data_IF_492206379873
#
_entry.id   IF_492206379873
#
_cell.length_a   1.000
_cell.length_b   1.000
_cell.length_c   1.000
_cell.angle_alpha   90.00
_cell.angle_beta   90.00
_cell.angle_gamma   90.00
#
_symmetry.space_group_name_H-M   'P 1'
#
loop_
_entity.id
_entity.type
_entity.pdbx_description
1 polymer ?
#
# COMPACT_ATOMS: atom_id res chain seq x y z
N UNK A 1 13.66 -1.53 -2.89
CA UNK A 1 13.14 -2.46 -3.59
C UNK A 1 12.41 -0.63 -4.52
N UNK A 2 11.49 -1.34 -5.44
CA UNK A 2 10.82 -0.19 -6.31
C UNK A 2 9.74 0.64 -5.46
N UNK A 3 9.04 0.19 -4.99
CA UNK A 3 8.81 0.96 -3.76
C UNK A 3 8.74 1.62 -2.44
N UNK A 4 10.41 1.23 -2.65
CA UNK A 4 11.03 1.96 -1.32
C UNK A 4 11.09 3.57 -1.23
N UNK A 5 11.20 4.53 -2.54
CA UNK A 5 11.38 5.98 -2.59
C UNK A 5 10.43 6.30 -2.14
N UNK A 6 9.35 5.82 -2.94
CA UNK A 6 7.59 6.19 -3.03
C UNK A 6 7.34 6.07 -1.30
N UNK A 7 7.71 4.85 -0.60
CA UNK A 7 6.82 4.91 0.75
C UNK A 7 7.76 5.68 1.52
N UNK A 8 9.11 6.18 1.74
CA UNK A 8 10.07 6.78 2.04
C UNK A 8 9.41 8.03 2.20
N UNK A 9 9.00 8.63 0.92
CA UNK A 9 8.67 9.76 0.90
C UNK A 9 7.19 10.15 1.38
N UNK A 10 6.40 9.70 1.42
CA UNK A 10 5.27 9.46 2.42
C UNK A 10 5.48 9.13 3.30
N UNK A 11 5.96 8.56 4.54
CA UNK A 11 6.26 8.54 5.40
C UNK A 11 6.86 9.48 6.00
N UNK A 12 7.92 10.39 5.36
CA UNK A 12 8.27 11.39 5.49
C UNK A 12 7.37 12.63 5.45
N UNK A 13 6.81 12.43 4.49
CA UNK A 13 5.51 13.84 4.49
C UNK A 13 4.63 13.39 5.30
N UNK A 14 4.63 12.30 6.23
CA UNK A 14 3.68 12.63 7.29
C UNK A 14 4.74 12.45 8.70
N UNK A 15 5.70 12.72 8.73
CA UNK A 15 6.84 12.86 9.77
C UNK A 15 6.39 11.46 10.61
N UNK A 16 6.78 10.31 9.97
CA UNK A 16 7.09 9.46 10.59
C UNK A 16 8.24 8.43 10.28
N UNK A 17 8.92 7.48 11.22
CA UNK A 17 10.57 7.41 11.13
C UNK A 17 10.31 6.28 9.25
N UNK A 18 11.45 6.37 8.83
CA UNK A 18 11.62 5.61 7.64
C UNK A 18 11.52 4.38 7.92
N UNK A 19 11.97 3.59 8.22
CA UNK A 19 11.81 1.71 9.11
C UNK A 19 10.83 1.12 9.00
N UNK A 20 9.49 2.20 9.12
CA UNK A 20 8.17 2.01 9.32
C UNK A 20 7.78 1.56 7.62
N UNK A 21 8.44 1.95 6.70
CA UNK A 21 8.56 0.93 5.39
C UNK A 21 8.43 -0.61 5.54
N UNK A 22 9.36 -1.09 6.83
CA UNK A 22 9.84 -2.54 6.76
C UNK A 22 8.65 -3.35 7.52
N UNK A 23 7.47 -2.42 7.76
CA UNK A 23 6.23 -2.86 7.82
C UNK A 23 5.40 -3.90 6.88
N UNK A 24 5.82 -2.85 5.75
CA UNK A 24 5.16 -3.30 4.69
C UNK A 24 6.04 -4.90 3.98
N UNK A 25 7.51 -4.72 4.50
CA UNK A 25 7.68 -6.06 3.84
C UNK A 25 7.17 -7.07 4.69
N UNK A 26 7.24 -6.97 6.15
CA UNK A 26 6.63 -8.35 7.07
C UNK A 26 5.16 -8.34 6.51
N UNK A 27 4.39 -7.61 5.62
CA UNK A 27 2.88 -8.06 5.24
C UNK A 27 2.99 -8.73 4.18
N UNK A 28 3.58 -8.43 3.53
CA UNK A 28 3.00 -8.78 1.46
C UNK A 28 5.01 -8.52 1.36
N UNK A 29 5.81 -8.25 1.48
CA UNK A 29 7.30 -8.54 0.85
C UNK A 29 7.18 -7.53 -0.62
N UNK A 30 5.99 -6.46 0.21
CA UNK A 30 6.01 -5.19 -0.69
C UNK A 30 5.05 -5.76 -2.16
N UNK A 31 4.04 -6.68 -1.97
CA UNK A 31 3.05 -7.02 -3.02
C UNK A 31 1.77 -6.19 -3.07
N UNK A 32 1.43 -5.40 -3.92
CA UNK A 32 0.44 -4.67 -3.90
C UNK A 32 -0.14 -5.41 -3.93
N UNK A 33 -0.38 -6.62 -4.86
CA UNK A 33 -1.31 -7.91 -5.22
C UNK A 33 -1.79 -8.27 -4.01
N UNK A 34 -1.04 -8.67 -2.91
CA UNK A 34 -1.30 -9.53 -1.79
C UNK A 34 -2.54 -9.32 -1.07
N UNK A 35 -2.84 -10.75 -1.16
CA UNK A 35 -4.50 -11.41 -0.41
C UNK A 35 -4.18 -12.65 0.44
N UNK A 36 -4.68 -12.08 1.59
CA UNK A 36 -4.76 -12.88 2.98
C UNK A 36 -5.96 -14.09 2.84
N UNK A 37 -6.05 -15.06 3.94
CA UNK A 37 -6.76 -15.56 4.08
C UNK A 37 -8.18 -14.84 4.86
N UNK A 38 -7.67 -14.02 5.90
CA UNK A 38 -8.38 -13.02 6.52
C UNK A 38 -9.02 -11.72 5.63
N UNK A 39 -8.79 -11.59 4.44
CA UNK A 39 -9.18 -10.90 3.69
C UNK A 39 -8.54 -9.58 3.48
N UNK A 40 -7.41 -9.35 3.94
CA UNK A 40 -6.46 -8.37 4.56
C UNK A 40 -6.02 -8.35 2.22
N UNK A 41 -6.00 -7.13 2.41
CA UNK A 41 -5.28 -6.70 1.02
C UNK A 41 -4.62 -5.79 0.68
N UNK A 42 -3.63 -6.18 -0.17
CA UNK A 42 -2.41 -4.67 -0.44
C UNK A 42 -1.30 -5.19 0.10
N UNK A 43 -0.09 -3.82 -0.05
CA UNK A 43 1.07 -4.13 0.62
C UNK A 43 1.12 -4.23 1.73
N UNK A 44 0.29 -3.33 2.30
CA UNK A 44 0.07 -2.61 3.58
C UNK A 44 -1.23 -3.80 4.62
N UNK A 45 -1.76 -4.88 3.95
CA UNK A 45 -2.34 -5.90 4.53
C UNK A 45 -3.72 -5.34 5.17
N UNK A 46 -4.47 -3.97 4.52
CA UNK A 46 -5.68 -4.00 4.91
C UNK A 46 -6.70 -4.70 4.87
N UNK A 47 -7.36 -5.16 6.12
CA UNK A 47 -8.36 -5.05 6.18
C UNK A 47 -9.60 -4.69 5.96
N UNK A 48 -10.59 -4.94 5.18
CA UNK A 48 -11.82 -4.17 4.84
C UNK A 48 -12.13 -2.77 5.78
N UNK A 49 -12.99 -3.46 6.51
CA UNK A 49 -12.94 -2.38 7.92
C UNK A 49 -12.01 -1.08 7.59
N UNK A 50 -11.13 -1.53 8.38
CA UNK A 50 -9.98 -0.11 9.10
C UNK A 50 -9.50 0.04 7.68
N UNK A 51 -9.35 -0.64 6.21
CA UNK A 51 -9.25 -0.36 4.87
C UNK A 51 -10.37 1.46 4.82
N UNK A 52 -11.67 1.09 5.17
CA UNK A 52 -12.65 2.11 5.11
C UNK A 52 -12.55 3.23 6.02
N UNK A 53 -12.13 3.07 7.52
CA UNK A 53 -11.97 4.26 8.28
C UNK A 53 -10.97 5.35 7.78
N UNK A 54 -10.05 4.44 7.12
CA UNK A 54 -8.88 5.34 6.40
C UNK A 54 -9.09 5.63 5.07
N UNK A 55 -10.04 5.68 4.46
CA UNK A 55 -10.41 6.43 3.20
C UNK A 55 -10.00 5.19 2.15
N UNK A 56 -10.08 3.94 2.05
CA UNK A 56 -9.49 3.34 1.28
C UNK A 56 -10.87 2.48 0.86
N UNK A 57 -10.90 2.66 -0.48
CA UNK A 57 -12.62 2.47 -1.31
C UNK A 57 -12.43 1.20 -2.01
N UNK A 58 -13.76 0.41 -1.43
CA UNK A 58 -13.59 -1.14 -2.05
C UNK A 58 -15.26 -0.67 -2.74
N UNK A 59 -14.94 -1.09 -4.51
CA UNK A 59 -16.29 -1.35 -5.15
C UNK A 59 -15.88 -2.31 -5.62
N UNK A 60 -17.29 -2.49 -7.04
CA UNK A 60 -17.07 -3.36 -8.06
C UNK A 60 -15.39 -3.21 -8.91
N UNK A 61 -15.55 -2.20 -9.21
CA UNK A 61 -14.18 -1.61 -10.27
C UNK A 61 -13.29 -1.39 -9.45
N UNK A 62 -12.85 -1.03 -7.99
CA UNK A 62 -11.50 -0.79 -7.25
C UNK A 62 -11.17 -1.55 -6.25
N UNK A 63 -10.37 -1.73 -5.59
CA UNK A 63 -10.08 -1.75 -4.17
C UNK A 63 -8.57 -1.16 -3.78
N UNK A 64 -8.81 -0.20 -3.58
CA UNK A 64 -7.18 0.99 -2.92
C UNK A 64 -6.76 0.50 -2.14
N UNK A 65 -7.11 -0.32 -1.31
CA UNK A 65 -6.34 -1.00 -0.22
C UNK A 65 -4.44 -1.69 -1.47
N UNK A 66 -5.48 -1.64 -2.58
CA UNK A 66 -4.12 -2.23 -3.28
C UNK A 66 -3.30 -1.23 -4.13
N UNK A 67 -4.05 0.11 -4.49
CA UNK A 67 -3.02 1.38 -4.59
C UNK A 67 -2.05 1.28 -3.53
N UNK A 68 -0.48 1.64 -4.05
CA UNK A 68 0.15 1.48 -3.42
C UNK A 68 0.78 2.99 -2.80
N UNK A 69 -0.32 3.72 -3.36
CA UNK A 69 -0.02 5.63 -2.80
C UNK A 69 -0.62 6.04 -2.03
N UNK A 70 -2.08 5.39 -1.99
CA UNK A 70 -3.44 5.53 -1.22
C UNK A 70 -3.71 4.98 0.21
N UNK A 71 -2.63 3.60 -0.06
CA UNK A 71 -2.63 2.16 1.20
C UNK A 71 -1.61 2.88 1.85
N UNK A 72 -0.38 3.92 1.03
CA UNK A 72 0.68 3.64 1.91
C UNK A 72 0.30 4.77 2.77
N UNK A 73 -0.18 6.31 2.45
CA UNK A 73 -1.06 7.36 3.50
C UNK A 73 -2.31 7.14 4.02
N UNK A 74 -2.52 5.96 4.10
CA UNK A 74 -3.60 5.71 4.78
C UNK A 74 -2.80 4.40 5.97
N UNK A 75 -1.94 3.93 5.88
CA UNK A 75 -1.21 2.91 6.61
C UNK A 75 0.01 4.42 7.39
N UNK A 76 0.34 5.23 7.33
CA UNK A 76 0.71 6.40 7.74
C UNK A 76 -0.05 7.38 8.82
N UNK A 77 -1.24 7.02 8.37
CA UNK A 77 -2.61 8.00 9.29
C UNK A 77 -2.87 6.99 10.29
N UNK A 78 -2.96 5.55 9.71
CA UNK A 78 -2.93 4.74 10.86
C UNK A 78 -2.55 4.52 11.81
N UNK A 79 -0.94 4.37 11.78
CA UNK A 79 0.21 4.34 12.56
C UNK A 79 0.06 5.31 13.90
N UNK A 80 -0.14 6.61 12.91
CA UNK A 80 -0.53 7.95 14.23
C UNK A 80 -1.31 7.43 14.88
N UNK A 81 -2.22 7.14 14.28
CA UNK A 81 -3.49 7.15 15.41
C UNK A 81 -2.79 6.33 16.65
N UNK A 82 -2.74 5.01 16.18
CA UNK A 82 -1.91 3.93 17.08
C UNK A 82 -0.65 4.49 18.03
N UNK A 83 -0.07 5.33 17.40
CA UNK A 83 1.47 5.82 17.74
C UNK A 83 0.74 7.07 18.99
N UNK A 84 -0.45 7.82 18.53
CA UNK A 84 -1.07 8.27 19.92
C UNK A 84 -2.09 7.55 20.86
N UNK A 85 -2.62 6.96 20.41
CA UNK A 85 -3.09 5.39 21.23
C UNK A 85 -2.22 5.30 22.71
N UNK A 86 -1.03 4.85 22.15
CA UNK A 86 0.05 4.19 22.77
C UNK A 86 1.29 4.50 23.31
N UNK A 87 1.46 5.73 22.88
CA UNK A 87 2.23 6.74 23.35
C UNK A 87 4.04 5.50 23.31
N UNK A 88 3.82 4.64 22.55
CA UNK A 88 4.67 3.76 22.42
C UNK A 88 4.86 2.56 20.77
N UNK A 89 6.01 2.83 20.11
CA UNK A 89 6.04 2.20 18.89
C UNK A 89 5.69 0.93 18.74
N UNK A 90 6.20 -0.18 20.04
CA UNK A 90 6.07 -1.75 20.31
C UNK A 90 4.70 -2.02 20.35
N UNK A 91 4.19 -1.26 20.92
CA UNK A 91 2.34 -1.30 20.96
C UNK A 91 1.54 -0.74 19.75
N UNK A 92 2.00 0.09 19.44
CA UNK A 92 1.24 0.61 18.31
C UNK A 92 1.64 -0.24 16.83
N UNK A 93 2.94 -0.88 16.99
CA UNK A 93 2.97 -2.07 15.69
C UNK A 93 2.42 -3.04 15.69
N UNK A 94 2.30 -3.75 17.41
CA UNK A 94 1.54 -5.19 17.93
C UNK A 94 0.01 -4.65 18.02
N UNK A 95 -0.40 -3.67 17.77
CA UNK A 95 -2.15 -3.11 17.74
C UNK A 95 -2.19 -3.29 16.26
N UNK A 96 -0.85 -2.75 15.31
CA UNK A 96 -1.52 -3.12 13.64
C UNK A 96 -1.93 -3.92 13.23
N UNK A 97 -1.06 -5.31 14.27
CA UNK A 97 -1.38 -6.37 13.96
C UNK A 97 -2.68 -7.07 14.54
N UNK A 98 -2.97 -7.08 15.58
CA UNK A 98 -3.44 -7.67 16.45
C UNK A 98 -5.29 -6.95 16.86
N UNK A 99 -5.07 -5.82 16.79
CA UNK A 99 -5.73 -4.54 16.66
C UNK A 99 -6.13 -3.86 18.29
N UNK A 100 -5.88 -2.57 18.56
CA UNK A 100 -6.22 -2.00 19.73
C UNK A 100 -6.49 -2.73 21.31
N UNK A 101 -7.65 -2.91 20.77
CA UNK A 101 -8.81 -3.37 21.58
C UNK A 101 -8.24 -4.96 22.38
N UNK A 102 -7.28 -5.46 22.13
CA UNK A 102 -6.59 -6.42 21.99
C UNK A 102 -5.34 -5.94 22.91
N UNK A 103 -4.51 -5.34 22.69
CA UNK A 103 -3.68 -5.03 23.39
C UNK A 103 -4.06 -3.85 24.75
N UNK A 104 -4.52 -3.23 24.76
CA UNK A 104 -5.57 -3.27 25.86
C UNK A 104 -5.93 -3.39 26.91
N UNK A 105 -6.54 -5.08 26.49
CA UNK A 105 -7.07 -6.28 27.05
C UNK A 105 -5.95 -6.96 27.79
N UNK A 106 -4.22 -7.24 26.84
CA UNK A 106 -3.40 -7.46 27.64
C UNK A 106 -2.40 -6.70 28.89
N UNK A 107 -2.55 -5.06 28.28
CA UNK A 107 -2.20 -4.03 29.27
C UNK A 107 -2.76 -4.49 30.90
N UNK A 108 -3.75 -4.33 30.56
CA UNK A 108 -4.85 -4.51 32.02
C UNK A 108 -4.59 -5.90 32.62
N UNK A 109 -4.77 -6.87 31.69
CA UNK A 109 -4.35 -8.29 32.46
C UNK A 109 -3.41 -8.40 33.16
N UNK A 110 -2.04 -7.76 32.30
CA UNK A 110 -0.51 -7.97 32.98
C UNK A 110 -0.67 -6.33 33.84
N UNK A 111 -0.94 -5.53 34.25
CA UNK A 111 -1.11 -4.56 34.65
C UNK A 111 0.50 -3.39 34.34
N UNK A 112 0.85 -3.85 32.88
CA UNK A 112 1.92 -3.36 32.31
C UNK A 112 1.87 -2.71 31.08
N UNK A 113 2.82 -1.78 30.50
CA UNK A 113 2.35 -1.26 29.22
C UNK A 113 3.64 -1.94 28.24
N UNK A 114 4.86 -2.76 29.09
CA UNK A 114 6.00 -3.42 28.55
C UNK A 114 5.41 -4.75 27.64
N UNK A 115 5.93 -4.45 26.26
CA UNK A 115 5.23 -5.75 24.80
C UNK A 115 5.74 -6.65 25.86
N UNK A 116 7.27 -6.85 26.27
CA UNK A 116 7.67 -8.27 26.07
C UNK A 116 7.29 -9.05 27.38
N UNK A 117 6.33 -8.23 28.43
CA UNK A 117 5.45 -8.58 29.30
C UNK A 117 4.39 -9.09 28.90
N UNK A 118 3.68 -8.84 27.86
CA UNK A 118 2.60 -9.35 27.30
C UNK A 118 1.97 -11.12 26.92
N UNK A 119 2.06 -11.70 27.83
CA UNK A 119 2.43 -13.27 27.61
C UNK A 119 1.16 -13.59 27.07
N UNK A 120 0.08 -12.95 27.15
CA UNK A 120 -1.29 -13.03 27.03
C UNK A 120 -1.79 -12.69 25.11
N UNK A 121 -0.41 -12.23 24.39
CA UNK A 121 -1.16 -11.98 23.10
C UNK A 121 -0.61 -12.97 22.08
N UNK A 122 -1.14 -13.34 21.28
CA UNK A 122 -1.26 -14.61 20.44
C UNK A 122 0.13 -14.32 19.68
N UNK A 123 1.03 -16.25 19.71
CA UNK A 123 1.89 -16.17 19.28
C UNK A 123 2.38 -15.17 18.09
N UNK A 124 1.43 -15.06 17.24
CA UNK A 124 1.52 -14.30 15.88
C UNK A 124 1.77 -12.79 16.01
N UNK A 125 1.38 -12.30 17.22
CA UNK A 125 1.29 -10.77 17.73
C UNK A 125 2.68 -10.68 18.47
N UNK A 126 2.69 -11.61 19.40
CA UNK A 126 4.05 -11.41 20.11
C UNK A 126 5.55 -11.73 19.16
N UNK A 127 5.22 -12.62 18.24
CA UNK A 127 6.84 -12.84 16.98
C UNK A 127 6.39 -11.12 16.08
N UNK A 128 5.63 -10.64 15.64
CA UNK A 128 5.29 -9.81 14.90
C UNK A 128 6.45 -8.62 15.11
N UNK A 129 6.51 -7.95 16.46
CA UNK A 129 7.65 -7.12 16.48
C UNK A 129 8.80 -8.02 16.27
N UNK A 130 9.46 -8.74 16.89
CA UNK A 130 10.36 -9.71 16.71
C UNK A 130 10.68 -9.65 14.86
N UNK A 131 9.92 -10.22 14.62
CA UNK A 131 10.11 -9.73 12.73
C UNK A 131 10.02 -8.56 12.20
N UNK A 132 9.31 -7.09 12.52
CA UNK A 132 9.79 -6.02 12.40
C UNK A 132 11.11 -5.55 12.39
N UNK A 133 11.72 -5.59 13.84
CA UNK A 133 12.63 -4.88 14.12
C UNK A 133 14.15 -6.09 13.55
N UNK A 134 13.57 -7.09 13.02
CA UNK A 134 14.80 -7.86 12.18
C UNK A 134 15.06 -7.59 11.24
N UNK A 135 13.69 -7.01 10.01
CA UNK A 135 13.47 -6.78 9.36
C UNK A 135 14.32 -5.64 8.65
N UNK A 136 13.66 -4.14 9.72
CA UNK A 136 14.28 -3.03 10.09
C UNK A 136 15.42 -3.35 10.19
N UNK A 137 16.25 -3.53 11.00
CA UNK A 137 17.93 -3.90 11.23
C UNK A 137 18.46 -4.85 9.52
N UNK A 138 17.91 -5.74 9.26
CA UNK A 138 18.40 -6.15 8.24
C UNK A 138 18.21 -5.29 6.84
N UNK A 139 17.49 -4.66 6.79
CA UNK A 139 17.19 -4.16 5.44
C UNK A 139 17.64 -2.74 5.61
N UNK A 140 18.05 -2.24 6.70
CA UNK A 140 18.70 -0.94 6.96
C UNK A 140 20.51 -0.88 6.62
N UNK A 141 21.33 -2.61 6.82
CA UNK A 141 22.11 -2.80 6.15
C UNK A 141 22.77 -4.20 5.77
N UNK A 142 21.41 -3.90 4.57
CA UNK A 142 21.60 -5.77 3.70
C UNK A 142 22.39 -6.10 3.74
N UNK A 143 23.64 -5.21 3.02
CA UNK A 143 24.77 -6.10 3.05
C UNK A 143 25.72 -7.13 4.14
N UNK A 144 25.87 -6.11 5.14
CA UNK A 144 26.68 -6.45 6.45
C UNK A 144 25.93 -7.63 6.76
N UNK A 145 24.37 -8.42 6.58
CA UNK A 145 23.99 -9.70 6.70
C UNK A 145 24.01 -10.34 5.58
N UNK A 146 25.23 -10.44 4.41
CA UNK A 146 25.45 -10.77 3.28
C UNK A 146 23.83 -10.83 1.96
N UNK A 147 23.43 -9.75 2.28
CA UNK A 147 22.29 -9.79 1.07
C UNK A 147 22.62 -8.71 -0.38
N UNK A 148 22.91 -9.20 -1.08
CA UNK A 148 22.85 -8.04 -1.93
C UNK A 148 21.39 -7.51 -3.07
N UNK A 149 21.83 -6.18 -2.59
CA UNK A 149 20.61 -5.30 -3.29
C UNK A 149 20.40 -5.32 -5.04
N UNK A 150 19.44 -5.71 -5.68
CA UNK A 150 19.77 -5.51 -7.17
C UNK A 150 19.19 -4.66 -7.27
N UNK A 151 19.89 -3.93 -8.59
CA UNK A 151 19.65 -2.40 -9.03
C UNK A 151 17.92 -2.66 -9.93
N UNK A 152 16.78 -1.52 -9.02
CA UNK A 152 15.25 -1.67 -9.13
C UNK A 152 15.36 -0.10 -9.47
N UNK A 153 14.26 -0.33 -11.06
CA UNK A 153 14.22 1.03 -11.09
C UNK A 153 12.82 1.34 -9.91
N UNK A 154 12.93 2.78 -9.74
CA UNK A 154 11.81 3.09 -8.26
C UNK A 154 10.55 3.09 -9.28
N UNK A 155 9.45 3.27 -8.19
CA UNK A 155 8.57 3.26 -8.69
C UNK A 155 8.13 4.59 -9.13
N UNK A 156 8.04 5.41 -10.51
CA UNK A 156 7.80 6.14 -10.90
C UNK A 156 6.68 6.58 -11.52
N UNK A 157 5.97 7.89 -11.51
CA UNK A 157 4.96 7.21 -12.83
C UNK A 157 4.24 8.80 -12.79
N UNK A 158 3.35 9.08 -14.00
CA UNK A 158 2.46 10.14 -14.75
C UNK A 158 1.59 9.44 -13.94
N UNK A 159 0.23 10.91 -13.71
CA UNK A 159 -0.86 10.69 -13.65
C UNK A 159 -1.81 11.66 -14.78
N UNK A 160 -3.05 10.72 -15.21
CA UNK A 160 -4.23 11.05 -15.95
C UNK A 160 -5.15 11.24 -15.58
N UNK A 161 -6.16 12.79 -15.78
CA UNK A 161 -7.40 12.34 -15.20
C UNK A 161 -8.54 12.02 -16.23
N UNK A 162 -9.02 11.04 -16.00
CA UNK A 162 -10.16 10.56 -17.06
C UNK A 162 -11.73 10.79 -16.73
N UNK A 163 -12.27 11.36 -17.54
CA UNK A 163 -13.85 12.27 -17.21
C UNK A 163 -14.95 10.67 -17.69
N UNK A 164 -14.32 9.66 -17.88
CA UNK A 164 -15.52 8.52 -18.36
C UNK A 164 -14.76 7.14 -17.84
N UNK A 165 -15.31 6.08 -17.81
CA UNK A 165 -14.67 4.94 -17.91
C UNK A 165 -14.36 4.51 -19.13
N UNK A 166 -13.03 3.84 -19.00
CA UNK A 166 -12.05 3.27 -20.44
C UNK A 166 -11.88 1.86 -20.04
N UNK A 167 -11.98 0.75 -21.13
CA UNK A 167 -11.29 0.41 -21.46
C UNK A 167 -9.79 -0.24 -21.25
N UNK A 168 -9.47 -0.67 -20.49
CA UNK A 168 -7.93 -0.84 -19.55
C UNK A 168 -6.97 -1.43 -21.41
N UNK A 169 -7.12 -2.17 -21.97
CA UNK A 169 -6.46 -2.32 -23.53
C UNK A 169 -6.67 -0.88 -24.28
N UNK A 170 -7.47 -0.09 -24.71
CA UNK A 170 -7.53 1.33 -25.40
C UNK A 170 -6.59 1.98 -24.55
N UNK A 171 -6.51 1.98 -23.08
CA UNK A 171 -5.66 2.70 -22.23
C UNK A 171 -3.90 2.29 -22.66
N UNK A 172 -3.89 1.16 -22.28
CA UNK A 172 -2.55 0.74 -22.48
C UNK A 172 -2.30 0.88 -23.95
N UNK A 173 -2.77 0.62 -25.20
CA UNK A 173 -2.71 0.58 -26.28
C UNK A 173 -2.48 2.36 -26.88
N UNK A 174 -2.80 3.10 -26.17
CA UNK A 174 -2.55 4.78 -26.38
C UNK A 174 -1.94 5.32 -25.35
N UNK A 175 -1.40 4.58 -24.15
CA UNK A 175 -0.19 4.85 -23.89
C UNK A 175 1.42 3.96 -24.49
N UNK A 176 0.48 3.22 -25.28
CA UNK A 176 1.76 2.39 -25.84
C UNK A 176 2.71 0.97 -25.03
N UNK A 177 1.80 0.99 -23.92
CA UNK A 177 2.44 0.30 -22.98
C UNK A 177 1.49 -1.44 -22.93
N UNK A 178 2.58 -2.26 -22.32
CA UNK A 178 1.96 -3.70 -22.28
C UNK A 178 0.47 -3.30 -21.14
N UNK A 179 -0.31 -4.48 -21.36
CA UNK A 179 -1.77 -4.25 -20.51
C UNK A 179 -0.90 -4.74 -18.61
N UNK A 180 0.08 -5.90 -19.19
CA UNK A 180 0.72 -6.24 -17.19
C UNK A 180 1.56 -4.67 -16.56
N UNK A 181 1.65 -3.50 -17.94
CA UNK A 181 2.32 -2.62 -17.05
C UNK A 181 1.61 -1.94 -16.84
N UNK A 182 0.08 -1.51 -17.28
CA UNK A 182 -0.35 -1.04 -17.25
C UNK A 182 -1.32 -1.42 -15.26
N UNK A 183 -1.52 -2.48 -15.54
CA UNK A 183 -1.73 -2.82 -14.13
C UNK A 183 -1.31 -3.38 -12.93
N UNK A 184 0.42 -2.95 -13.08
CA UNK A 184 1.43 -2.99 -12.12
C UNK A 184 1.12 -1.20 -11.80
N UNK A 185 1.00 -0.47 -12.52
CA UNK A 185 1.03 1.34 -12.42
C UNK A 185 -0.65 1.39 -11.77
N UNK A 186 -1.70 0.47 -11.72
CA UNK A 186 -3.15 0.38 -11.10
C UNK A 186 -3.56 -0.76 -10.89
N UNK A 187 -2.95 -1.27 -9.20
CA UNK A 187 -3.23 -2.76 -9.42
C UNK A 187 -4.47 -2.74 -8.33
N UNK A 188 -5.01 -1.46 -8.02
CA UNK A 188 -6.58 -1.42 -7.24
C UNK A 188 -7.68 -1.61 -8.97
N UNK A 189 -7.06 -1.61 -9.67
CA UNK A 189 -7.99 -1.72 -10.70
C UNK A 189 -8.51 -3.24 -11.07
N UNK A 190 -9.77 -3.94 -10.63
CA UNK A 190 -10.33 -5.40 -10.24
C UNK A 190 -10.72 -5.79 -12.06
N UNK A 191 -11.55 -4.65 -12.42
CA UNK A 191 -12.07 -5.25 -13.66
C UNK A 191 -11.78 -4.56 -15.25
N UNK A 192 -11.57 -5.15 -16.21
CA UNK A 192 -11.36 -4.48 -17.76
C UNK A 192 -11.39 -2.84 -18.36
N UNK A 193 -12.28 -2.42 -17.03
CA UNK A 193 -12.40 -1.10 -17.07
C UNK A 193 -12.37 -0.42 -15.97
N UNK A 194 -11.73 0.86 -16.42
CA UNK A 194 -12.00 1.84 -15.35
C UNK A 194 -13.74 2.70 -14.37
N UNK A 195 -13.52 2.63 -13.12
CA UNK A 195 -14.38 3.22 -12.76
C UNK A 195 -15.34 4.31 -13.43
N UNK A 196 -16.61 3.96 -13.58
CA UNK A 196 -17.62 4.84 -14.33
C UNK A 196 -17.66 6.32 -13.64
N UNK A 197 -16.58 6.92 -13.22
CA UNK A 197 -16.31 7.89 -12.29
C UNK A 197 -15.95 8.90 -12.99
N UNK A 198 -16.47 10.43 -13.22
CA UNK A 198 -15.37 11.74 -13.27
C UNK A 198 -14.21 11.82 -12.36
N UNK A 199 -12.95 11.70 -12.93
CA UNK A 199 -11.78 12.43 -12.46
C UNK A 199 -11.40 11.37 -11.95
N UNK A 200 -11.44 9.72 -12.11
CA UNK A 200 -10.78 8.67 -11.54
C UNK A 200 -9.24 9.06 -12.41
N UNK A 201 -8.50 8.75 -11.35
CA UNK A 201 -6.90 9.53 -11.83
C UNK A 201 -6.05 7.97 -12.07
N UNK A 202 -5.95 7.82 -13.84
CA UNK A 202 -5.00 6.57 -13.96
C UNK A 202 -3.51 6.79 -13.93
N UNK A 203 -2.68 5.89 -13.43
CA UNK A 203 -1.21 5.68 -13.56
C UNK A 203 -0.54 5.45 -14.44
N UNK A 204 0.40 6.15 -15.23
CA UNK A 204 1.20 5.40 -16.29
C UNK A 204 2.93 5.59 -16.14
N UNK A 205 3.50 4.69 -16.70
CA UNK A 205 5.17 4.83 -16.02
C UNK A 205 5.53 6.02 -16.54
N UNK A 206 6.23 6.66 -16.17
CA UNK A 206 6.91 8.11 -16.37
C UNK A 206 7.30 8.56 -17.19
N UNK A 207 6.80 9.41 -17.97
CA UNK A 207 7.29 10.36 -19.29
C UNK A 207 5.88 9.84 -20.21
N UNK A 208 5.15 8.69 -20.05
CA UNK A 208 4.25 8.34 -21.26
C UNK A 208 3.01 9.43 -21.45
N UNK A 209 2.69 10.36 -20.10
CA UNK A 209 1.43 11.09 -20.22
C UNK A 209 1.45 11.61 -21.94
N UNK A 210 2.58 12.88 -22.49
CA UNK A 210 1.99 13.45 -23.74
C UNK A 210 2.12 12.46 -24.61
N UNK A 211 2.60 11.38 -24.80
CA UNK A 211 2.34 10.85 -25.77
C UNK A 211 0.91 9.52 -25.41
N UNK A 212 0.54 9.66 -24.70
CA UNK A 212 -1.24 8.94 -24.11
C UNK A 212 -2.67 9.58 -24.25
N UNK A 213 -1.52 11.15 -23.98
CA UNK A 213 -3.05 12.23 -23.99
C UNK A 213 -2.84 12.62 -25.56
N UNK A 214 -2.25 12.30 -26.26
CA UNK A 214 -2.21 12.70 -28.02
C UNK A 214 -2.62 11.42 -28.64
N UNK A 215 -2.49 10.08 -28.67
CA UNK A 215 -3.51 9.12 -29.12
C UNK A 215 -4.43 9.15 -28.18
N UNK A 216 -4.74 8.90 -27.18
CA UNK A 216 -6.63 8.94 -26.63
C UNK A 216 -7.20 9.85 -27.10
N UNK A 217 -6.66 11.27 -27.24
CA UNK A 217 -7.86 12.23 -27.85
C UNK A 217 -7.97 12.06 -29.08
N UNK A 218 -7.36 11.83 -29.41
CA UNK A 218 -7.61 11.63 -31.29
C UNK A 218 -8.08 10.38 -31.25
N UNK A 219 -8.63 9.60 -30.95
CA UNK A 219 -9.85 8.36 -30.62
C UNK A 219 -11.25 9.16 -30.82
N UNK A 220 -12.15 8.78 -31.51
CA UNK A 220 -13.19 9.00 -31.39
C UNK A 220 -14.18 8.46 -30.29
N UNK A 221 -14.93 9.27 -29.51
CA UNK A 221 -15.51 9.04 -28.03
C UNK A 221 -16.06 7.93 -27.62
N UNK A 222 -16.66 6.94 -29.04
CA UNK A 222 -17.01 5.30 -29.14
C UNK A 222 -16.00 4.79 -28.73
N UNK A 223 -14.61 4.99 -29.09
CA UNK A 223 -13.60 4.11 -28.91
C UNK A 223 -12.80 4.78 -27.48
N UNK A 224 -12.94 5.70 -27.09
CA UNK A 224 -12.31 5.90 -25.55
C UNK A 224 -12.83 5.49 -25.02
N UNK A 225 -14.14 5.63 -24.70
CA UNK A 225 -14.88 5.19 -23.82
C UNK A 225 -15.26 4.29 -23.90
N UNK A 226 -15.77 3.05 -22.69
CA UNK A 226 -16.46 1.95 -22.04
C UNK A 226 -18.10 2.54 -22.44
N UNK A 227 -19.14 1.56 -23.18
CA UNK A 227 -20.25 2.02 -22.55
C UNK A 227 -21.30 2.34 -21.56
#
# INVERSE_FOLDING_TARGET
GEYEVLIKTILKEHELPEELMFLAMIESGFNSKAYSRAHASGMWQFIYSTGKIYGLERTWYVDERRDPVKATHAACTYLKDLYKEFDNWYLALSAYNAGSGRIHRAIRLHQTSDFWQLHSLPKETRNYLPYFLAAAIIGSSPKEYGFTIPKVSSFSYDEVKLEKSADLAVLARSAGIKMRSLQRYNPELRQSATPNKNGYVLKLPKGTKSKFTAKFNALPANQRFAP
#
